data_IF_079629542712
#
_entry.id   IF_079629542712
#
_cell.length_a   1.000
_cell.length_b   1.000
_cell.length_c   1.000
_cell.angle_alpha   90.00
_cell.angle_beta   90.00
_cell.angle_gamma   90.00
#
_symmetry.space_group_name_H-M   'P 1'
#
loop_
_entity.id
_entity.type
_entity.pdbx_description
1 polymer ?
#
# COMPACT_ATOMS: atom_id res chain seq x y z
N UNK A 1 -14.28 -1.28 18.43
CA UNK A 1 -13.30 -1.12 19.09
C UNK A 1 -12.19 -0.44 18.15
N UNK A 2 -12.40 0.86 17.37
CA UNK A 2 -11.47 1.69 17.22
C UNK A 2 -11.31 2.57 18.46
N UNK A 3 -10.34 2.51 19.33
CA UNK A 3 -10.26 3.29 20.81
C UNK A 3 -8.67 4.11 20.22
N UNK A 4 -8.17 4.37 19.02
CA UNK A 4 -6.62 4.68 19.23
C UNK A 4 -6.31 5.54 17.64
N UNK A 5 -7.12 6.70 17.64
CA UNK A 5 -7.00 7.66 16.97
C UNK A 5 -6.30 9.14 18.10
N UNK A 6 -6.24 8.83 19.24
CA UNK A 6 -5.61 9.65 20.32
C UNK A 6 -4.32 9.40 20.89
N UNK A 7 -4.20 7.38 20.59
CA UNK A 7 -2.74 7.10 21.57
C UNK A 7 -1.57 7.23 20.77
N UNK A 8 -1.53 7.84 19.30
CA UNK A 8 0.06 7.73 18.75
C UNK A 8 0.78 8.56 18.64
N UNK A 9 0.67 9.60 19.88
CA UNK A 9 1.06 10.80 20.50
C UNK A 9 2.36 10.12 21.74
N UNK A 10 2.35 8.79 22.16
CA UNK A 10 3.11 8.56 22.68
C UNK A 10 4.59 8.19 21.98
N UNK A 11 5.49 9.15 22.03
CA UNK A 11 6.71 8.78 22.06
C UNK A 11 7.49 7.61 21.49
N UNK A 12 7.35 7.45 20.34
CA UNK A 12 8.36 6.56 19.84
C UNK A 12 10.11 6.70 20.29
N UNK A 13 10.73 6.18 21.93
CA UNK A 13 11.78 7.03 21.53
C UNK A 13 12.70 6.63 20.61
N UNK A 14 13.12 7.86 20.25
CA UNK A 14 14.10 7.33 18.99
C UNK A 14 15.16 7.13 18.92
N UNK A 15 15.31 6.67 20.23
CA UNK A 15 16.63 5.43 20.58
C UNK A 15 16.53 4.09 20.05
N UNK A 16 15.31 3.40 20.12
CA UNK A 16 15.33 2.41 19.64
C UNK A 16 14.95 1.68 17.78
N UNK A 17 15.09 2.64 17.31
CA UNK A 17 15.54 2.09 15.65
C UNK A 17 17.12 1.74 15.82
N UNK A 18 17.06 0.52 16.32
CA UNK A 18 18.87 0.30 15.91
C UNK A 18 18.29 -0.37 14.57
N UNK A 19 19.43 0.30 13.60
CA UNK A 19 19.93 0.12 12.26
C UNK A 19 19.87 -1.99 12.97
N UNK A 20 18.63 -2.83 12.17
CA UNK A 20 19.07 -4.29 12.47
C UNK A 20 20.02 -4.71 11.24
N UNK A 21 21.10 -5.02 11.35
CA UNK A 21 21.39 -6.36 10.51
C UNK A 21 20.61 -7.79 10.77
N UNK A 22 19.54 -7.45 10.03
CA UNK A 22 19.10 -9.18 9.82
C UNK A 22 20.23 -9.85 9.60
N UNK A 23 19.73 -10.87 10.39
CA UNK A 23 21.07 -12.00 9.44
C UNK A 23 20.58 -12.39 8.24
N UNK A 24 21.77 -12.91 7.38
CA UNK A 24 21.76 -13.58 6.55
C UNK A 24 21.95 -12.54 4.91
N UNK A 25 23.13 -11.71 5.43
CA UNK A 25 23.39 -10.34 4.47
C UNK A 25 22.02 -9.38 4.28
N UNK A 26 21.06 -8.99 4.77
CA UNK A 26 20.15 -8.19 5.11
C UNK A 26 20.24 -6.76 6.03
N UNK A 27 20.44 -5.97 5.35
CA UNK A 27 20.22 -4.69 5.93
C UNK A 27 18.93 -4.14 5.96
N UNK A 28 18.96 -3.17 7.16
CA UNK A 28 17.40 -2.61 7.28
C UNK A 28 17.59 -1.42 7.54
N UNK A 29 17.37 0.01 6.72
CA UNK A 29 17.35 1.23 7.16
C UNK A 29 15.85 2.03 6.79
N UNK A 30 15.13 1.95 8.15
CA UNK A 30 14.04 3.08 8.21
C UNK A 30 14.40 4.50 7.63
N UNK A 31 13.61 4.94 6.84
CA UNK A 31 13.75 6.39 6.23
C UNK A 31 12.72 6.82 7.07
N UNK A 32 13.01 8.63 7.68
CA UNK A 32 11.67 9.06 8.28
C UNK A 32 10.87 9.78 7.27
N UNK A 33 9.63 9.65 7.49
CA UNK A 33 8.64 10.70 6.29
C UNK A 33 8.31 11.84 6.54
N UNK A 34 7.75 12.75 5.80
CA UNK A 34 7.67 14.08 5.99
C UNK A 34 6.13 14.33 7.08
N UNK A 35 5.20 12.71 7.00
CA UNK A 35 4.26 12.74 8.18
C UNK A 35 4.29 12.27 8.84
N UNK A 36 3.26 12.15 10.24
CA UNK A 36 3.56 11.61 11.37
C UNK A 36 3.16 10.04 11.59
N UNK A 37 2.37 9.64 10.73
CA UNK A 37 1.64 7.89 10.51
C UNK A 37 1.47 7.66 9.30
N UNK A 38 2.29 6.62 8.81
CA UNK A 38 3.37 6.32 9.13
C UNK A 38 4.56 6.33 9.85
N UNK A 39 4.92 7.49 9.59
CA UNK A 39 6.16 8.53 9.89
C UNK A 39 7.49 7.47 9.31
N UNK A 40 7.59 6.52 9.07
CA UNK A 40 9.03 6.01 8.43
C UNK A 40 8.46 4.81 7.85
N UNK A 41 9.12 4.69 6.36
CA UNK A 41 9.60 3.82 5.68
C UNK A 41 10.72 2.63 5.83
N UNK A 42 10.13 1.88 5.51
CA UNK A 42 11.85 0.72 5.72
C UNK A 42 11.62 0.47 4.17
N UNK A 43 13.38 0.55 4.46
CA UNK A 43 14.11 0.07 3.08
C UNK A 43 15.00 -0.53 3.16
N UNK A 44 14.83 -2.05 2.87
CA UNK A 44 16.02 -2.89 2.49
C UNK A 44 16.98 -3.08 1.58
N UNK A 45 17.93 -3.54 1.73
CA UNK A 45 19.15 -4.31 1.20
C UNK A 45 19.41 -5.57 1.23
N UNK A 46 19.41 -6.38 0.27
CA UNK A 46 19.84 -8.33 0.33
C UNK A 46 21.09 -7.89 -0.42
N UNK A 47 22.55 -8.76 0.12
CA UNK A 47 23.48 -8.84 -0.21
C UNK A 47 23.36 -9.82 -1.54
N UNK A 48 23.70 -9.26 -2.52
CA UNK A 48 24.44 -10.44 -3.75
C UNK A 48 25.65 -10.37 -3.95
N UNK A 49 25.85 -10.99 -4.77
CA UNK A 49 27.45 -11.35 -5.08
C UNK A 49 28.17 -10.66 -4.77
N UNK A 50 27.80 -9.49 -6.13
CA UNK A 50 28.61 -8.30 -6.58
C UNK A 50 28.31 -7.15 -5.91
N UNK A 51 27.45 -7.04 -4.81
CA UNK A 51 26.83 -5.57 -4.11
C UNK A 51 25.17 -6.19 -3.49
N UNK A 52 24.04 -5.29 -3.89
CA UNK A 52 22.90 -5.14 -3.06
C UNK A 52 21.48 -5.13 -3.90
N UNK A 53 20.61 -5.79 -3.38
CA UNK A 53 19.47 -5.57 -4.16
C UNK A 53 18.36 -4.36 -2.99
N UNK A 54 18.22 -3.65 -3.70
CA UNK A 54 17.61 -2.40 -2.73
C UNK A 54 16.11 -2.96 -2.97
N UNK A 55 15.40 -2.71 -1.71
CA UNK A 55 13.49 -2.73 -1.90
C UNK A 55 13.34 -1.63 -1.31
N UNK A 56 12.56 -0.73 -1.89
CA UNK A 56 12.00 0.51 -1.69
C UNK A 56 13.15 1.49 -1.61
N UNK A 57 12.90 3.04 -2.03
CA UNK A 57 14.07 4.26 -1.82
C UNK A 57 13.34 5.25 -0.86
N UNK A 58 12.19 5.25 -0.26
CA UNK A 58 11.53 6.46 0.49
C UNK A 58 10.77 7.57 -0.66
N UNK A 59 11.04 8.59 0.04
CA UNK A 59 9.98 9.66 -0.33
C UNK A 59 11.01 10.82 -1.62
N UNK A 60 10.16 11.11 -2.50
CA UNK A 60 11.36 12.64 -3.05
C UNK A 60 11.73 13.17 -2.36
N UNK A 61 13.13 14.14 -2.78
CA UNK A 61 13.81 15.42 -2.05
C UNK A 61 14.95 15.38 -1.85
N UNK A 62 15.64 16.99 -1.77
CA UNK A 62 17.38 17.03 -1.22
C UNK A 62 17.65 15.73 -0.35
N UNK A 63 16.56 16.22 0.89
CA UNK A 63 17.02 15.89 2.33
C UNK A 63 16.80 14.30 2.75
N UNK A 64 16.00 13.95 2.12
CA UNK A 64 15.61 12.27 2.22
C UNK A 64 16.90 11.86 1.34
N UNK A 65 17.27 11.93 0.20
CA UNK A 65 18.67 11.45 -0.27
C UNK A 65 19.96 11.61 0.52
N UNK A 66 20.05 13.10 1.06
CA UNK A 66 20.82 13.16 2.05
C UNK A 66 20.89 12.16 3.03
N UNK A 67 19.52 12.27 3.57
CA UNK A 67 19.27 10.92 4.72
C UNK A 67 19.56 9.63 4.42
N UNK A 68 19.44 9.08 3.31
CA UNK A 68 19.54 7.72 2.66
C UNK A 68 21.02 7.66 2.60
N UNK A 69 21.64 8.16 1.78
CA UNK A 69 23.22 8.30 1.60
C UNK A 69 23.76 8.53 3.07
N UNK A 70 23.89 9.44 4.07
CA UNK A 70 24.49 8.98 5.12
C UNK A 70 24.08 7.62 6.07
N UNK A 71 22.74 7.18 6.18
CA UNK A 71 22.53 6.11 6.70
C UNK A 71 23.18 4.93 6.35
N UNK A 72 23.38 4.63 4.49
CA UNK A 72 24.14 3.85 3.96
C UNK A 72 25.32 3.88 4.21
N UNK A 73 25.97 4.94 4.35
CA UNK A 73 27.33 4.72 4.94
C UNK A 73 27.79 4.45 5.63
N UNK A 74 26.73 4.59 6.56
CA UNK A 74 27.31 4.09 8.19
C UNK A 74 27.34 2.66 8.39
N UNK A 75 27.05 2.03 7.27
CA UNK A 75 26.88 0.19 7.35
C UNK A 75 28.00 0.41 5.84
N UNK A 76 28.75 1.27 5.74
CA UNK A 76 29.61 0.77 4.52
C UNK A 76 29.52 1.21 3.16
N UNK A 77 28.26 1.08 3.07
CA UNK A 77 27.45 1.26 1.50
C UNK A 77 27.51 2.58 0.80
N UNK A 78 27.62 2.41 -0.62
CA UNK A 78 27.70 3.31 -1.41
C UNK A 78 26.32 3.10 -2.20
N UNK A 79 26.35 4.21 -3.36
CA UNK A 79 25.54 3.84 -4.41
C UNK A 79 25.96 2.76 -5.74
N UNK A 80 27.10 2.45 -5.69
CA UNK A 80 27.54 1.54 -6.60
C UNK A 80 27.62 0.56 -6.03
N UNK A 81 27.48 0.27 -4.82
CA UNK A 81 27.09 -1.53 -4.83
C UNK A 81 25.70 -1.64 -4.74
N UNK A 82 24.84 -1.07 -5.40
CA UNK A 82 23.11 -1.05 -5.52
C UNK A 82 23.27 -1.65 -7.17
N UNK A 83 22.52 -2.92 -7.08
CA UNK A 83 23.25 -3.71 -8.45
C UNK A 83 21.24 -3.63 -8.87
N UNK A 84 20.11 -3.29 -8.28
CA UNK A 84 18.73 -3.44 -8.63
C UNK A 84 18.09 -2.49 -7.56
N UNK A 85 17.05 -1.42 -8.22
CA UNK A 85 16.60 -1.06 -7.16
C UNK A 85 14.74 -1.40 -7.54
N UNK A 86 14.25 -2.14 -6.66
CA UNK A 86 12.94 -2.89 -6.83
C UNK A 86 12.03 -2.44 -5.92
N UNK A 87 10.91 -1.38 -6.58
CA UNK A 87 9.69 -1.02 -5.93
C UNK A 87 8.38 -2.05 -5.72
N UNK A 88 8.13 -2.24 -4.47
CA UNK A 88 7.46 -3.15 -4.02
C UNK A 88 5.97 -2.59 -4.80
N UNK A 89 5.59 -1.38 -4.54
CA UNK A 89 4.36 -0.87 -5.60
C UNK A 89 4.56 0.67 -6.11
N UNK A 90 3.45 1.50 -6.53
CA UNK A 90 3.81 2.76 -6.70
C UNK A 90 3.13 3.40 -6.23
N UNK A 91 3.18 3.72 -4.72
CA UNK A 91 3.30 4.72 -3.85
C UNK A 91 4.26 5.33 -3.68
N UNK A 92 4.29 7.24 -3.36
CA UNK A 92 5.72 8.10 -3.61
C UNK A 92 6.25 7.71 -2.30
N UNK A 93 6.27 7.33 -0.83
CA UNK A 93 7.28 6.96 0.05
C UNK A 93 8.34 5.55 -0.44
N UNK A 94 7.47 4.60 -1.30
CA UNK A 94 8.22 3.55 -1.53
C UNK A 94 8.99 3.70 -2.84
N UNK A 95 8.81 4.58 -3.76
CA UNK A 95 9.41 4.58 -4.92
C UNK A 95 9.94 6.11 -5.28
N UNK A 96 9.84 7.09 -4.35
CA UNK A 96 9.60 8.69 -4.68
C UNK A 96 11.39 9.27 -4.84
N UNK A 97 12.39 8.64 -4.60
CA UNK A 97 13.41 8.76 -4.98
C UNK A 97 14.18 8.00 -6.09
N UNK A 98 13.31 6.81 -6.70
CA UNK A 98 13.68 6.01 -7.86
C UNK A 98 13.75 6.79 -9.08
N UNK A 99 13.54 8.24 -9.11
CA UNK A 99 14.48 8.83 -10.95
C UNK A 99 15.99 9.70 -9.91
N UNK A 100 16.21 9.52 -9.03
CA UNK A 100 17.30 10.30 -8.71
C UNK A 100 18.09 9.09 -8.12
N UNK A 101 17.98 8.33 -7.96
CA UNK A 101 18.72 6.78 -7.93
C UNK A 101 19.08 6.34 -9.19
N UNK A 102 18.19 6.22 -9.90
CA UNK A 102 18.91 5.67 -11.58
C UNK A 102 19.50 6.88 -12.43
N UNK A 103 19.66 8.25 -11.80
CA UNK A 103 20.72 9.72 -12.26
C UNK A 103 22.13 8.92 -11.53
N UNK A 104 22.41 7.99 -10.82
CA UNK A 104 23.57 7.13 -9.95
C UNK A 104 23.36 5.96 -11.00
N UNK A 105 23.04 5.65 -12.24
CA UNK A 105 22.86 4.47 -12.82
C UNK A 105 22.91 3.11 -12.14
N UNK A 106 21.52 3.10 -10.95
CA UNK A 106 20.72 1.96 -10.24
C UNK A 106 19.88 2.20 -11.10
N UNK A 107 19.95 0.65 -12.19
CA UNK A 107 18.26 -0.02 -12.75
C UNK A 107 16.85 0.37 -11.39
N UNK A 108 15.91 0.25 -12.31
CA UNK A 108 14.80 0.36 -11.24
C UNK A 108 13.99 -0.60 -11.71
N UNK A 109 13.69 -1.13 -10.90
CA UNK A 109 12.74 -2.51 -11.36
C UNK A 109 11.18 -2.11 -10.32
N UNK A 110 10.45 -2.55 -11.33
CA UNK A 110 8.49 -2.46 -10.83
C UNK A 110 7.83 -3.91 -11.95
N UNK A 111 6.83 -4.17 -11.12
CA UNK A 111 5.94 -5.13 -11.69
C UNK A 111 5.35 -4.90 -12.76
N UNK A 112 5.62 -5.55 -14.19
CA UNK A 112 4.95 -5.52 -15.25
C UNK A 112 4.08 -4.79 -15.97
N UNK A 113 2.80 -4.63 -14.96
CA UNK A 113 1.71 -3.86 -15.02
C UNK A 113 1.87 -2.23 -14.92
N UNK A 114 2.85 -2.12 -14.02
CA UNK A 114 2.98 -0.63 -14.13
C UNK A 114 2.98 -0.08 -14.79
N UNK A 115 3.81 0.05 -15.75
CA UNK A 115 3.92 0.56 -16.97
C UNK A 115 2.36 1.77 -17.41
N UNK A 116 1.17 0.94 -17.14
CA UNK A 116 0.00 1.17 -17.56
C UNK A 116 -0.68 3.01 -16.65
N UNK A 117 0.45 2.95 -15.29
CA UNK A 117 -0.52 3.48 -14.22
C UNK A 117 0.98 5.12 -14.09
N UNK A 118 1.55 4.79 -14.69
CA UNK A 118 3.05 5.67 -14.99
C UNK A 118 2.55 7.13 -15.14
N UNK A 119 0.99 7.85 -16.01
CA UNK A 119 0.79 8.72 -16.00
C UNK A 119 -0.19 9.63 -15.13
N UNK A 120 -0.66 8.40 -14.37
CA UNK A 120 -1.49 8.78 -12.84
C UNK A 120 -0.47 9.26 -11.63
N UNK A 121 0.82 8.00 -11.57
CA UNK A 121 1.08 8.35 -10.32
C UNK A 121 1.71 10.05 -10.80
N UNK A 122 2.07 10.36 -12.09
CA UNK A 122 3.11 11.40 -12.09
C UNK A 122 2.11 12.47 -12.26
N UNK A 123 0.79 12.34 -12.79
CA UNK A 123 -0.21 13.29 -12.37
C UNK A 123 -1.51 13.08 -11.50
N UNK A 124 -1.60 13.11 -10.32
CA UNK A 124 -2.71 12.92 -9.55
C UNK A 124 -4.36 13.68 -10.25
N UNK A 125 -4.51 14.41 -10.87
CA UNK A 125 -5.28 14.46 -11.37
C UNK A 125 -6.01 13.65 -12.19
N UNK A 126 -5.36 13.08 -12.68
CA UNK A 126 -5.92 12.55 -13.69
C UNK A 126 -6.62 11.00 -12.65
N UNK A 127 -5.90 10.77 -11.75
CA UNK A 127 -6.51 9.47 -10.43
C UNK A 127 -8.14 10.10 -9.90
N UNK A 128 -7.36 11.61 -9.34
CA UNK A 128 -8.86 11.93 -8.29
C UNK A 128 -9.81 12.61 -9.11
N UNK A 129 -9.71 12.47 -10.68
CA UNK A 129 -10.70 12.95 -11.12
C UNK A 129 -12.13 11.74 -11.18
N UNK A 130 -11.40 10.39 -11.66
CA UNK A 130 -12.40 9.14 -11.17
C UNK A 130 -12.80 9.24 -9.90
N UNK A 131 -12.06 9.32 -8.87
CA UNK A 131 -12.65 9.26 -7.41
C UNK A 131 -13.72 10.85 -7.10
N UNK A 132 -13.90 11.45 -7.98
CA UNK A 132 -14.69 12.63 -7.98
C UNK A 132 -16.11 12.29 -8.31
N UNK A 133 -15.81 11.48 -9.83
CA UNK A 133 -17.20 11.01 -10.42
C UNK A 133 -17.90 9.86 -9.61
N UNK A 134 -16.62 9.35 -9.06
CA UNK A 134 -17.54 7.50 -8.39
C UNK A 134 -18.16 8.81 -6.98
N UNK A 135 -17.55 9.48 -6.14
CA UNK A 135 -17.86 10.35 -5.06
C UNK A 135 -19.34 11.11 -5.48
N UNK A 136 -19.68 11.77 -6.02
CA UNK A 136 -20.67 12.49 -7.16
C UNK A 136 -21.73 11.48 -7.35
N UNK A 137 -21.66 10.15 -7.63
CA UNK A 137 -22.78 9.21 -8.07
C UNK A 137 -23.42 8.41 -6.80
N UNK A 138 -22.22 8.71 -5.47
CA UNK A 138 -22.22 8.18 -4.46
C UNK A 138 -22.94 9.13 -3.45
N UNK A 139 -23.70 9.95 -3.99
CA UNK A 139 -23.98 11.11 -3.07
C UNK A 139 -23.07 11.66 -1.96
N UNK A 140 -21.91 12.09 -2.53
CA UNK A 140 -20.78 12.74 -1.53
C UNK A 140 -21.68 14.54 -1.73
N UNK A 141 -20.93 15.33 -0.43
CA UNK A 141 -21.51 16.46 -0.34
C UNK A 141 -20.97 17.16 -1.58
N UNK A 142 -21.16 18.74 -1.65
CA UNK A 142 -20.45 19.56 -2.52
C UNK A 142 -18.81 19.69 -2.39
N UNK A 143 -19.02 19.84 -0.55
CA UNK A 143 -17.42 20.31 0.13
C UNK A 143 -16.32 19.03 -0.23
N UNK A 144 -16.69 18.08 -0.10
CA UNK A 144 -15.95 16.65 -0.42
C UNK A 144 -15.82 16.49 -1.89
N UNK A 145 -16.36 17.28 -2.84
CA UNK A 145 -15.51 16.86 -4.32
C UNK A 145 -14.72 18.54 -4.71
N UNK A 146 -14.98 19.23 -4.17
CA UNK A 146 -14.76 20.92 -3.91
C UNK A 146 -13.12 20.25 -3.56
N UNK A 147 -13.01 19.30 -2.01
CA UNK A 147 -11.61 19.14 -1.71
C UNK A 147 -11.15 18.37 -2.30
N UNK A 148 -11.45 17.42 -3.15
CA UNK A 148 -11.18 16.63 -4.27
C UNK A 148 -9.96 17.40 -5.36
N UNK A 149 -10.77 18.13 -6.05
CA UNK A 149 -10.31 19.11 -6.62
C UNK A 149 -8.93 19.83 -6.64
N UNK A 150 -8.72 20.32 -5.17
CA UNK A 150 -7.80 21.17 -4.67
C UNK A 150 -6.02 19.75 -4.55
N UNK A 151 -6.52 18.56 -4.93
CA UNK A 151 -5.22 17.50 -5.01
C UNK A 151 -4.35 17.88 -5.91
N UNK A 152 -3.14 18.12 -5.50
CA UNK A 152 -2.29 18.11 -6.46
C UNK A 152 -0.63 17.23 -6.14
N UNK A 153 -0.75 16.91 -7.31
CA UNK A 153 0.61 16.02 -7.03
C UNK A 153 2.09 16.61 -6.24
N UNK A 154 2.31 15.93 -5.19
CA UNK A 154 2.99 16.32 -4.40
C UNK A 154 4.31 16.08 -4.27
N UNK A 155 5.46 17.14 -4.14
CA UNK A 155 6.47 17.05 -4.61
C UNK A 155 7.13 16.01 -4.09
N UNK A 156 7.17 15.57 -3.07
CA UNK A 156 7.60 14.34 -2.39
C UNK A 156 7.44 13.13 -3.21
N UNK A 157 6.59 13.05 -4.57
CA UNK A 157 6.15 11.83 -4.76
C UNK A 157 7.37 11.87 -5.84
N UNK A 158 7.79 12.36 -6.27
CA UNK A 158 8.55 12.87 -8.00
C UNK A 158 8.52 12.38 -8.75
N UNK A 159 8.87 12.40 -10.18
CA UNK A 159 8.56 11.74 -11.50
C UNK A 159 9.29 10.16 -11.67
N UNK A 160 8.55 9.82 -12.66
CA UNK A 160 8.88 8.53 -12.76
C UNK A 160 8.59 8.39 -14.34
N UNK A 161 9.78 7.56 -14.82
CA UNK A 161 9.55 7.11 -16.41
C UNK A 161 9.62 5.51 -16.29
N UNK A 162 9.45 4.98 -17.40
CA UNK A 162 9.07 3.12 -17.53
C UNK A 162 10.42 2.92 -16.88
N UNK A 163 10.23 1.69 -15.69
CA UNK A 163 11.38 0.89 -15.12
C UNK A 163 12.17 0.64 -16.53
N UNK A 164 13.54 0.31 -15.58
CA UNK A 164 14.35 -0.46 -17.06
C UNK A 164 14.33 -1.82 -16.75
N UNK A 165 13.51 -2.52 -15.36
CA UNK A 165 13.11 -4.20 -15.49
C UNK A 165 11.78 -3.89 -15.27
N UNK A 166 11.23 -4.91 -16.43
CA UNK A 166 9.71 -5.26 -15.97
C UNK A 166 9.54 -6.79 -15.04
N UNK A 167 9.46 -6.91 -13.94
CA UNK A 167 9.09 -7.89 -13.08
C UNK A 167 8.16 -8.67 -13.14
N UNK A 168 8.46 -10.04 -12.92
CA UNK A 168 6.92 -10.93 -13.15
C UNK A 168 7.21 -11.58 -11.73
N UNK A 169 6.23 -12.63 -11.73
CA UNK A 169 5.73 -13.98 -10.67
C UNK A 169 6.74 -14.70 -10.75
N UNK A 170 7.97 -15.23 -9.83
CA UNK A 170 8.75 -16.46 -10.05
C UNK A 170 10.10 -15.48 -9.78
N UNK A 171 11.36 -16.26 -9.67
CA UNK A 171 12.70 -15.65 -9.68
C UNK A 171 12.91 -14.86 -10.44
N UNK A 172 13.53 -13.04 -9.91
CA UNK A 172 14.33 -12.16 -11.00
C UNK A 172 15.55 -12.79 -11.30
N UNK A 173 15.29 -12.62 -13.07
CA UNK A 173 16.34 -13.18 -13.80
C UNK A 173 17.86 -11.85 -13.41
N UNK A 174 19.06 -12.57 -13.73
CA UNK A 174 19.99 -11.80 -13.49
C UNK A 174 20.65 -11.23 -11.83
N UNK A 175 19.96 -11.96 -11.30
CA UNK A 175 20.07 -11.84 -9.53
C UNK A 175 20.30 -13.74 -9.22
N UNK A 176 21.77 -13.71 -8.33
CA UNK A 176 22.49 -14.88 -8.31
C UNK A 176 21.70 -15.37 -6.88
N UNK A 177 21.12 -14.53 -6.20
CA UNK A 177 20.50 -14.90 -5.12
C UNK A 177 18.95 -15.18 -5.03
N UNK A 178 18.93 -16.44 -4.44
CA UNK A 178 17.16 -17.11 -4.79
C UNK A 178 16.18 -16.21 -3.82
N UNK A 179 15.75 -15.50 -4.76
CA UNK A 179 14.39 -14.33 -4.50
C UNK A 179 13.44 -14.37 -5.78
N UNK A 180 12.15 -14.05 -4.85
CA UNK A 180 11.20 -14.63 -5.77
C UNK A 180 10.14 -13.46 -5.70
N UNK A 181 9.88 -12.86 -7.09
CA UNK A 181 8.61 -12.16 -6.62
C UNK A 181 7.21 -12.64 -6.66
N UNK A 182 6.75 -12.28 -5.53
CA UNK A 182 4.87 -12.58 -5.30
C UNK A 182 4.31 -11.78 -5.73
N UNK A 183 3.31 -11.77 -6.87
CA UNK A 183 2.14 -10.87 -7.05
C UNK A 183 1.20 -10.53 -5.80
N UNK A 184 0.74 -9.40 -4.93
CA UNK A 184 0.37 -9.11 -4.14
C UNK A 184 -0.56 -8.38 -4.44
N UNK A 185 -1.40 -7.92 -5.59
CA UNK A 185 -2.48 -6.94 -5.45
C UNK A 185 -3.45 -6.87 -4.46
N UNK A 186 -4.05 -5.71 -4.36
CA UNK A 186 -4.73 -5.22 -3.28
C UNK A 186 -4.75 -3.84 -2.47
N UNK A 187 -3.84 -3.60 -1.58
CA UNK A 187 -3.72 -2.43 -1.21
C UNK A 187 -2.86 -1.41 -2.45
N UNK A 188 -2.25 -1.63 -3.98
CA UNK A 188 -2.11 -1.38 -4.73
C UNK A 188 -1.97 -2.38 -6.04
N UNK A 189 -2.74 -1.78 -7.29
CA UNK A 189 -2.92 -2.65 -8.14
C UNK A 189 -1.94 -3.29 -8.88
N UNK A 190 -0.73 -2.77 -8.41
CA UNK A 190 0.76 -3.43 -8.60
C UNK A 190 1.87 -3.92 -8.00
N UNK A 191 1.29 -4.04 -6.83
CA UNK A 191 2.07 -4.28 -5.29
C UNK A 191 2.21 -5.57 -5.56
N UNK A 192 3.60 -6.00 -5.08
CA UNK A 192 4.51 -7.42 -5.07
C UNK A 192 5.05 -7.40 -3.94
N UNK A 193 5.06 -8.67 -3.00
CA UNK A 193 6.14 -9.32 -1.83
C UNK A 193 6.92 -10.11 -2.39
N UNK A 194 8.35 -10.19 -2.25
CA UNK A 194 9.62 -10.41 -2.16
C UNK A 194 10.19 -11.40 -1.41
N UNK A 195 10.01 -12.90 -1.71
CA UNK A 195 10.29 -13.52 -0.59
C UNK A 195 11.73 -14.01 -1.04
N UNK A 196 12.97 -13.68 0.23
CA UNK A 196 14.34 -14.51 -0.11
C UNK A 196 14.27 -15.83 0.83
N UNK A 197 14.44 -16.74 -0.62
CA UNK A 197 14.05 -18.03 0.11
C UNK A 197 15.63 -18.26 0.96
N UNK A 198 16.52 -17.99 0.85
CA UNK A 198 17.38 -18.06 2.00
C UNK A 198 17.33 -18.37 3.21
N UNK A 199 16.72 -17.22 3.32
CA UNK A 199 16.30 -16.22 4.87
C UNK A 199 15.19 -16.74 5.46
N UNK A 200 14.43 -17.40 4.52
CA UNK A 200 12.70 -16.93 4.70
C UNK A 200 12.15 -16.13 4.76
N UNK A 201 12.34 -14.58 4.61
CA UNK A 201 12.03 -13.69 4.67
C UNK A 201 11.17 -13.13 3.63
N UNK A 202 9.75 -12.87 4.00
CA UNK A 202 9.04 -11.95 2.86
C UNK A 202 8.99 -10.33 3.34
N UNK A 203 9.79 -9.35 2.31
CA UNK A 203 9.16 -8.18 2.18
C UNK A 203 8.20 -7.93 1.26
N UNK A 204 7.02 -7.93 2.33
CA UNK A 204 5.52 -7.58 2.36
C UNK A 204 5.33 -6.37 1.44
N UNK A 205 6.17 -5.07 1.68
CA UNK A 205 5.76 -3.85 0.84
C UNK A 205 4.56 -3.62 1.94
N UNK A 206 3.65 -2.62 1.39
CA UNK A 206 2.14 -2.83 2.15
C UNK A 206 1.06 -3.83 2.31
N UNK A 207 1.30 -4.37 1.45
CA UNK A 207 0.32 -5.97 1.64
C UNK A 207 0.25 -6.14 3.24
N UNK A 208 1.36 -6.56 3.76
CA UNK A 208 1.30 -6.95 5.33
C UNK A 208 1.59 -5.92 5.93
N UNK A 209 0.97 -5.01 7.12
CA UNK A 209 1.62 -4.29 8.06
C UNK A 209 1.34 -4.64 9.41
N UNK A 210 2.18 -4.29 10.05
CA UNK A 210 2.01 -5.02 11.73
C UNK A 210 0.72 -4.85 12.66
N UNK A 211 0.60 -3.35 12.39
CA UNK A 211 0.00 -2.92 13.50
C UNK A 211 -2.03 -2.35 12.89
N UNK A 212 -1.52 -2.00 11.80
CA UNK A 212 -2.77 -1.68 11.08
C UNK A 212 -3.31 -2.51 9.63
N UNK A 213 -4.39 -2.63 9.48
CA UNK A 213 -4.65 -3.04 7.74
C UNK A 213 -4.53 -1.86 6.96
N UNK A 214 -3.65 -2.30 5.75
CA UNK A 214 -3.80 -1.68 4.93
C UNK A 214 -4.67 -0.72 4.25
N UNK A 215 -4.77 -0.21 3.99
CA UNK A 215 -5.96 0.79 2.69
C UNK A 215 -6.41 0.41 1.57
N UNK A 216 -7.45 -0.37 1.41
CA UNK A 216 -7.59 -0.75 0.05
C UNK A 216 -8.51 0.23 -1.01
N UNK A 217 -7.85 0.81 -1.80
CA UNK A 217 -8.68 1.78 -2.85
C UNK A 217 -9.78 1.29 -3.56
N UNK A 218 -10.24 2.28 -3.50
CA UNK A 218 -11.67 2.29 -4.93
C UNK A 218 -10.72 2.52 -6.12
N UNK A 219 -10.33 1.40 -7.15
CA UNK A 219 -9.70 1.72 -8.63
C UNK A 219 -11.13 2.08 -9.66
N UNK A 220 -10.51 2.31 -10.26
CA UNK A 220 -11.29 3.30 -11.64
C UNK A 220 -11.19 2.61 -12.44
N UNK A 221 -10.66 0.85 -12.64
CA UNK A 221 -11.10 0.06 -13.64
C UNK A 221 -12.38 -0.89 -13.11
N UNK A 222 -12.83 -0.74 -12.37
CA UNK A 222 -14.48 -1.32 -11.69
C UNK A 222 -13.70 -2.68 -11.02
N UNK A 223 -12.65 -2.87 -10.73
CA UNK A 223 -11.75 -3.86 -10.15
C UNK A 223 -12.02 -4.12 -8.65
N UNK A 224 -12.40 -5.37 -8.21
CA UNK A 224 -12.54 -5.85 -7.07
C UNK A 224 -11.02 -5.97 -6.06
N UNK A 225 -10.71 -4.71 -5.92
CA UNK A 225 -9.52 -4.49 -5.03
C UNK A 225 -9.21 -5.32 -3.74
N UNK A 226 -10.70 -5.54 -3.21
CA UNK A 226 -10.66 -6.01 -1.46
C UNK A 226 -10.60 -7.84 -2.06
N UNK A 227 -11.51 -8.43 -3.03
CA UNK A 227 -11.58 -9.72 -3.44
C UNK A 227 -9.75 -10.27 -3.86
N UNK A 228 -9.06 -9.15 -4.78
CA UNK A 228 -7.94 -9.31 -5.37
C UNK A 228 -6.81 -9.17 -3.93
N UNK A 229 -6.77 -8.54 -2.76
CA UNK A 229 -6.19 -8.45 -1.60
C UNK A 229 -6.38 -9.62 -0.64
N UNK A 230 -8.00 -10.29 -0.71
CA UNK A 230 -8.17 -11.47 0.24
C UNK A 230 -7.51 -13.12 -0.36
N UNK A 231 -7.36 -12.79 -1.88
CA UNK A 231 -6.59 -13.86 -2.60
C UNK A 231 -5.29 -13.57 -2.35
N UNK A 232 -4.64 -12.57 -2.38
CA UNK A 232 -3.12 -11.71 -1.98
C UNK A 232 -3.12 -12.36 -0.73
N UNK A 233 -3.56 -12.53 0.28
CA UNK A 233 -3.14 -12.76 1.68
C UNK A 233 -3.30 -14.08 1.71
N UNK A 234 -4.46 -15.32 1.08
CA UNK A 234 -4.34 -16.93 1.12
C UNK A 234 -3.29 -16.84 0.22
N UNK A 235 -2.79 -16.33 -0.88
CA UNK A 235 -1.15 -17.04 -1.75
C UNK A 235 -0.23 -16.68 -0.58
N UNK A 236 0.15 -15.69 0.19
CA UNK A 236 1.00 -15.39 1.26
C UNK A 236 0.88 -16.24 2.47
N UNK A 237 -0.29 -16.47 3.09
CA UNK A 237 -0.47 -17.44 3.89
C UNK A 237 -0.32 -19.13 3.75
N UNK A 238 0.44 -19.48 2.62
CA UNK A 238 0.39 -20.74 2.03
C UNK A 238 2.30 -20.80 1.73
N UNK A 239 2.34 -19.81 1.71
CA UNK A 239 4.40 -19.67 1.63
C UNK A 239 5.27 -20.28 3.05
N UNK A 240 5.98 -20.22 3.09
CA UNK A 240 6.85 -21.01 3.56
C UNK A 240 7.89 -19.56 4.59
N UNK A 241 7.21 -18.46 4.81
CA UNK A 241 8.04 -17.59 5.51
C UNK A 241 8.16 -17.69 6.97
N UNK A 242 9.21 -17.16 7.66
CA UNK A 242 9.31 -17.07 8.85
C UNK A 242 9.40 -15.52 9.54
N UNK A 243 9.62 -14.79 8.49
CA UNK A 243 9.50 -13.73 9.29
C UNK A 243 8.66 -12.58 8.16
N UNK A 244 7.86 -11.63 8.34
CA UNK A 244 7.35 -10.73 7.67
C UNK A 244 8.64 -8.86 8.01
N UNK A 245 8.96 -8.40 6.61
CA UNK A 245 9.76 -7.37 6.57
C UNK A 245 8.88 -6.61 5.80
N UNK A 246 7.69 -5.47 6.69
CA UNK A 246 6.77 -4.73 6.11
C UNK A 246 7.19 -3.41 5.42
N UNK A 247 6.82 -2.84 4.43
CA UNK A 247 6.82 -1.86 4.09
C UNK A 247 7.01 -0.35 4.89
N UNK A 248 6.35 -0.71 6.48
CA UNK A 248 6.05 0.34 7.38
C UNK A 248 5.97 -0.32 8.33
N UNK A 249 6.45 -0.02 9.93
CA UNK A 249 6.79 -0.68 11.05
C UNK A 249 7.49 -1.49 11.75
N UNK A 250 7.20 -2.59 12.99
CA UNK A 250 8.39 -3.28 13.11
C UNK A 250 8.34 -4.89 12.07
N UNK A 251 9.11 -5.79 12.54
CA UNK A 251 9.28 -6.98 11.75
C UNK A 251 7.87 -7.64 12.34
N UNK A 252 7.23 -8.63 11.59
CA UNK A 252 6.25 -9.62 12.60
C UNK A 252 6.66 -10.53 11.89
N UNK A 253 7.16 -11.61 13.44
CA UNK A 253 7.39 -12.80 14.09
C UNK A 253 6.83 -13.74 14.14
N UNK A 254 5.74 -13.34 13.86
CA UNK A 254 4.13 -14.47 13.77
C UNK A 254 3.85 -13.95 12.21
N UNK A 255 4.10 -14.65 11.19
CA UNK A 255 2.99 -13.96 9.85
C UNK A 255 1.78 -14.51 9.64
N UNK A 256 1.56 -16.15 10.11
CA UNK A 256 0.02 -16.43 9.76
C UNK A 256 -0.56 -15.92 10.64
N UNK A 257 -0.83 -15.92 12.07
CA UNK A 257 -1.63 -15.24 12.75
C UNK A 257 -1.25 -13.46 12.26
N UNK A 258 -1.12 -12.62 11.65
CA UNK A 258 -0.96 -11.56 11.35
C UNK A 258 -1.99 -11.40 10.28
N UNK A 259 -1.46 -12.55 9.26
CA UNK A 259 -2.69 -12.88 7.83
C UNK A 259 -4.00 -12.77 8.58
N UNK A 260 -4.12 -13.72 9.33
CA UNK A 260 -5.06 -13.92 9.70
C UNK A 260 -6.09 -13.21 10.75
N UNK A 261 -5.80 -11.91 11.62
CA UNK A 261 -5.76 -10.62 11.97
C UNK A 261 -6.85 -9.81 10.96
N UNK A 262 -5.77 -10.03 9.74
CA UNK A 262 -6.51 -9.01 8.47
C UNK A 262 -7.73 -9.54 8.13
N UNK A 263 -7.56 -10.58 7.66
CA UNK A 263 -8.78 -11.51 7.13
C UNK A 263 -10.04 -11.05 7.79
N UNK A 264 -10.27 -11.82 9.30
CA UNK A 264 -11.20 -11.64 10.02
C UNK A 264 -11.11 -10.10 9.82
N UNK A 265 -10.41 -8.83 9.94
CA UNK A 265 -10.78 -7.67 9.90
C UNK A 265 -11.69 -6.96 8.53
N UNK A 266 -11.34 -7.55 7.39
CA UNK A 266 -12.39 -7.14 6.15
C UNK A 266 -13.01 -8.21 6.06
N UNK A 267 -13.68 -9.27 6.86
CA UNK A 267 -14.48 -9.97 6.89
C UNK A 267 -15.65 -8.77 8.04
N UNK A 268 -15.64 -8.76 9.38
CA UNK A 268 -15.87 -7.91 10.17
C UNK A 268 -16.36 -6.68 9.79
N UNK A 269 -15.37 -5.91 9.07
CA UNK A 269 -15.98 -5.05 8.17
C UNK A 269 -17.22 -5.03 7.51
N UNK A 270 -16.76 -6.25 6.41
CA UNK A 270 -18.40 -6.79 5.26
C UNK A 270 -19.77 -6.85 6.20
N UNK A 271 -19.51 -7.55 7.41
CA UNK A 271 -20.59 -8.04 8.05
C UNK A 271 -21.11 -7.08 8.80
N UNK A 272 -20.50 -5.95 9.27
CA UNK A 272 -20.67 -5.10 9.45
C UNK A 272 -22.27 -3.90 8.64
N UNK A 273 -21.36 -3.56 7.60
CA UNK A 273 -21.73 -3.19 6.35
C UNK A 273 -23.41 -3.70 5.98
N UNK A 274 -23.23 -5.20 5.88
CA UNK A 274 -24.55 -5.74 5.41
C UNK A 274 -25.56 -5.35 6.84
N UNK A 275 -25.38 -5.54 8.20
CA UNK A 275 -25.85 -5.04 8.86
C UNK A 275 -26.52 -3.89 9.34
N UNK A 276 -25.66 -3.13 8.75
CA UNK A 276 -25.87 -0.93 8.66
C UNK A 276 -27.35 -1.20 7.53
N UNK A 277 -26.53 -1.66 6.44
CA UNK A 277 -28.18 -2.00 5.09
C UNK A 277 -29.17 -2.14 5.30
N UNK A 278 -29.36 -3.49 6.26
CA UNK A 278 -30.33 -4.24 6.53
C UNK A 278 -31.37 -3.99 5.78
N UNK A 279 -32.30 -3.95 6.11
CA UNK A 279 -33.96 -3.66 5.03
C UNK A 279 -33.95 -2.35 4.35
N UNK A 280 -32.86 -1.45 4.24
CA UNK A 280 -33.01 0.03 3.81
C UNK A 280 -32.41 0.26 2.91
N UNK A 281 -32.11 1.46 1.76
CA UNK A 281 -31.27 1.67 0.92
C UNK A 281 -30.51 2.64 1.40
N UNK A 282 -29.27 2.84 1.12
CA UNK A 282 -28.19 3.96 1.61
C UNK A 282 -27.48 4.21 0.09
N UNK A 283 -27.02 5.40 0.30
CA UNK A 283 -25.86 5.97 -0.97
C UNK A 283 -24.12 5.51 -0.11
N UNK A 284 -23.47 5.58 -1.06
CA UNK A 284 -22.24 4.82 -0.66
C UNK A 284 -21.94 6.33 0.82
N UNK A 285 -22.17 6.99 0.36
CA UNK A 285 -21.75 8.34 1.07
C UNK A 285 -22.56 8.57 2.41
N UNK A 286 -24.05 7.93 2.47
CA UNK A 286 -24.51 7.37 4.15
C UNK A 286 -23.95 6.30 4.59
N UNK A 287 -23.53 5.62 3.90
CA UNK A 287 -22.84 4.20 4.90
C UNK A 287 -22.01 4.32 5.39
N UNK A 288 -20.81 5.20 4.93
CA UNK A 288 -19.32 5.78 5.29
C UNK A 288 -19.91 6.69 6.49
N UNK A 289 -20.75 7.71 6.56
CA UNK A 289 -20.95 7.74 7.98
C UNK A 289 -21.61 7.21 8.81
N UNK A 290 -22.23 6.37 8.60
CA UNK A 290 -22.53 4.98 9.42
C UNK A 290 -21.84 4.66 10.03
N UNK A 291 -20.28 4.38 9.41
CA UNK A 291 -19.50 3.20 9.74
C UNK A 291 -18.44 4.39 10.60
N UNK A 292 -18.27 5.32 10.09
CA UNK A 292 -17.26 6.29 10.84
C UNK A 292 -18.25 7.75 11.26
N UNK A 293 -18.63 7.28 12.29
CA UNK A 293 -19.59 8.39 12.81
C UNK A 293 -18.99 9.71 13.82
N UNK A 294 -17.32 9.48 13.84
CA UNK A 294 -16.59 10.64 14.03
C UNK A 294 -16.60 11.62 13.17
N UNK A 295 -16.66 12.92 13.44
CA UNK A 295 -15.36 13.24 12.46
C UNK A 295 -14.10 13.01 12.11
N UNK A 296 -13.89 12.97 10.17
CA UNK A 296 -12.43 12.25 10.18
C UNK A 296 -11.97 13.92 9.57
N UNK A 297 -10.85 13.85 9.69
CA UNK A 297 -9.74 15.01 8.63
C UNK A 297 -10.64 14.69 7.08
N UNK A 298 -9.89 15.31 6.04
CA UNK A 298 -10.01 15.16 4.94
C UNK A 298 -9.45 14.17 4.24
N UNK A 299 -7.90 14.00 4.33
CA UNK A 299 -7.67 12.38 3.99
C UNK A 299 -8.01 11.85 4.34
N UNK A 300 -8.34 11.09 5.83
CA UNK A 300 -8.69 10.18 6.63
C UNK A 300 -10.72 10.13 5.61
N UNK A 301 -11.24 11.17 5.72
CA UNK A 301 -12.66 10.62 4.57
C UNK A 301 -12.34 10.61 3.52
N UNK A 302 -11.29 10.31 2.63
CA UNK A 302 -11.25 10.12 1.71
C UNK A 302 -11.03 8.67 1.22
N UNK A 303 -9.87 8.55 2.59
CA UNK A 303 -9.73 6.97 2.58
C UNK A 303 -10.79 5.98 2.98
N UNK A 304 -11.49 6.87 4.11
CA UNK A 304 -12.88 6.11 4.55
C UNK A 304 -14.09 5.61 3.49
N UNK A 305 -14.05 6.66 1.98
CA UNK A 305 -15.03 6.80 1.24
C UNK A 305 -14.58 5.30 0.49
N UNK A 306 -13.08 5.64 0.15
CA UNK A 306 -12.58 4.58 -0.72
C UNK A 306 -12.95 3.56 -0.18
N UNK A 307 -12.32 2.67 0.92
CA UNK A 307 -12.39 1.80 1.27
C UNK A 307 -13.49 1.28 1.77
N UNK A 308 -14.49 2.00 2.20
CA UNK A 308 -16.14 1.65 2.25
C UNK A 308 -16.56 1.44 0.93
N UNK A 309 -16.56 2.19 -0.40
CA UNK A 309 -16.71 1.50 -1.64
C UNK A 309 -16.20 0.33 -2.15
N UNK A 310 -14.88 -0.13 -1.95
CA UNK A 310 -14.25 -1.25 -2.09
C UNK A 310 -14.92 -2.26 -1.66
N UNK A 311 -15.25 -2.25 -0.16
CA UNK A 311 -15.99 -3.39 0.73
C UNK A 311 -17.58 -3.30 0.02
N UNK A 312 -18.22 -2.44 -0.83
CA UNK A 312 -19.47 -2.45 -1.53
C UNK A 312 -19.54 -3.28 -2.78
N UNK A 313 -18.51 -3.12 -3.41
CA UNK A 313 -18.27 -3.51 -4.87
C UNK A 313 -17.88 -5.56 -4.43
N UNK A 314 -17.05 -6.09 -3.64
CA UNK A 314 -17.33 -6.82 -2.96
C UNK A 314 -18.18 -7.57 -2.61
N UNK A 315 -19.33 -6.80 -1.61
CA UNK A 315 -20.36 -7.40 -1.30
C UNK A 315 -21.07 -7.79 -2.03
N UNK A 316 -21.26 -7.05 -3.22
CA UNK A 316 -21.76 -6.48 -4.39
C UNK A 316 -21.32 -8.20 -5.68
N UNK A 317 -19.92 -8.09 -5.81
CA UNK A 317 -19.21 -9.45 -6.71
C UNK A 317 -19.59 -10.88 -5.64
N UNK A 318 -20.04 -10.92 -4.09
CA UNK A 318 -20.75 -11.96 -3.38
C UNK A 318 -21.86 -11.99 -3.23
N UNK A 319 -22.86 -11.62 -4.54
CA UNK A 319 -23.98 -11.13 -4.46
C UNK A 319 -24.96 -10.89 -2.80
N UNK A 320 -24.27 -10.45 -2.21
CA UNK A 320 -24.77 -9.93 -0.99
C UNK A 320 -25.56 -8.89 -0.73
N UNK A 321 -25.39 -8.19 -1.88
CA UNK A 321 -25.58 -6.42 -1.88
C UNK A 321 -25.91 -6.37 -3.16
N UNK A 322 -26.81 -5.70 -3.97
CA UNK A 322 -26.71 -4.78 -4.67
C UNK A 322 -26.84 -3.35 -5.39
N UNK A 323 -26.23 -2.75 -5.88
CA UNK A 323 -25.92 -1.70 -6.42
C UNK A 323 -27.48 -1.25 -7.10
N UNK A 324 -27.88 -0.31 -6.84
CA UNK A 324 -28.99 0.27 -7.51
C UNK A 324 -28.92 1.76 -8.21
N UNK A 325 -28.68 1.23 -9.57
CA UNK A 325 -27.93 3.04 -10.48
C UNK A 325 -29.14 3.81 -10.58
N UNK A 326 -28.87 5.09 -10.23
CA UNK A 326 -30.18 6.25 -10.24
C UNK A 326 -29.64 7.38 -10.60
N UNK A 327 -30.49 8.16 -11.86
CA UNK A 327 -29.74 9.39 -12.21
C UNK A 327 -29.51 10.58 -11.42
N UNK A 328 -29.32 10.41 -10.08
CA UNK A 328 -29.33 11.26 -9.45
C UNK A 328 -28.09 10.88 -8.26
N UNK A 329 -28.54 9.35 -7.80
CA UNK A 329 -27.71 9.50 -6.50
C UNK A 329 -28.17 7.55 -6.57
N UNK A 330 -26.74 7.09 -6.35
CA UNK A 330 -26.70 5.59 -6.51
C UNK A 330 -27.07 4.90 -4.98
N UNK A 331 -27.83 3.72 -4.72
CA UNK A 331 -27.92 3.56 -3.43
C UNK A 331 -27.65 1.64 -3.72
N UNK A 332 -26.96 1.41 -2.33
CA UNK A 332 -27.07 0.01 -1.78
C UNK A 332 -28.37 -0.82 -1.14
N UNK A 333 -28.49 -1.46 -1.37
CA UNK A 333 -29.78 -2.74 -1.00
C UNK A 333 -29.25 -4.17 -0.90
N UNK A 334 -29.54 -4.92 0.57
CA UNK A 334 -29.29 -6.44 0.91
C UNK A 334 -30.12 -7.07 -0.30
N UNK A 335 -29.74 -7.91 -0.80
CA UNK A 335 -30.19 -9.26 -1.78
C UNK A 335 -31.25 -10.22 -0.61
N UNK A 336 -32.36 -10.12 -0.78
CA UNK A 336 -33.44 -10.97 -0.05
C UNK A 336 -33.06 -12.42 -0.66
N UNK A 337 -32.64 -13.12 0.34
CA UNK A 337 -32.80 -14.69 0.01
C UNK A 337 -34.34 -14.77 -0.14
N UNK A 338 -34.80 -15.56 -1.28
CA UNK A 338 -35.78 -16.17 -1.46
C UNK A 338 -36.05 -17.54 -0.68
#
# INVERSE_FOLDING_TARGET
FINTCSIWCLAINFLELKNFNLQHGIIHIPMKLPWSSPGFVNIYFIEEKDGYVMIDCGVNGSEYQELLETKMKSFGLSYEDIKLLIGTHMHSDHIGLSSTLREKDIPFALYKNSVEFIEGYNDWSIRFKKLKEYAKKEGAPKSFLDDIDQIETPIYAGKISEPDVLLEEGNIKNVNRNIEIIFTPGHDRTEISILDNPSQILFSGDHILPKITPFIPLEDTGDDMLEKYTLSLDKVYNLEQKLIAPGHGALIEKPYSRIEQMQLHHKKRSDKIIDLIGNSKFSGWEIVNLLFPRKLDELNLRLAFQETLAHLIYLENKGLIKHVLNSKTNHWEKIRQV
#
